data_IF_508702080332
#
_entry.id   IF_508702080332
#
_cell.length_a   1.000
_cell.length_b   1.000
_cell.length_c   1.000
_cell.angle_alpha   90.00
_cell.angle_beta   90.00
_cell.angle_gamma   90.00
#
_symmetry.space_group_name_H-M   'P 1'
#
loop_
_entity.id
_entity.type
_entity.pdbx_description
1 polymer ?
#
# COMPACT_ATOMS: atom_id res chain seq x y z
N UNK A 1 17.67 47.78 64.05
CA UNK A 1 16.97 47.21 64.15
C UNK A 1 16.19 46.46 63.40
N UNK A 2 16.06 44.89 63.04
CA UNK A 2 15.53 44.71 62.26
C UNK A 2 14.10 43.68 62.49
N UNK A 3 13.58 44.02 61.39
CA UNK A 3 12.07 43.22 61.04
C UNK A 3 12.05 42.34 60.11
N UNK A 4 12.28 41.00 60.20
CA UNK A 4 11.44 39.71 59.21
C UNK A 4 10.00 40.82 59.24
N UNK A 5 9.36 40.18 57.53
CA UNK A 5 8.43 39.64 57.67
C UNK A 5 8.10 38.65 56.34
N UNK A 6 8.35 37.82 56.75
CA UNK A 6 8.07 35.94 56.20
C UNK A 6 6.74 36.04 56.07
N UNK A 7 6.45 36.58 54.50
CA UNK A 7 4.31 36.00 54.10
C UNK A 7 4.97 34.74 53.38
N UNK A 8 4.28 34.18 54.52
CA UNK A 8 3.27 32.59 54.07
C UNK A 8 2.84 32.49 53.60
N UNK A 9 2.80 31.60 51.78
CA UNK A 9 2.29 30.67 51.06
C UNK A 9 0.69 30.61 51.01
N UNK A 10 0.13 31.04 49.86
CA UNK A 10 -1.46 30.93 49.39
C UNK A 10 -1.36 30.25 47.79
N UNK A 11 -1.05 29.16 47.08
CA UNK A 11 -1.21 29.05 45.66
C UNK A 11 -2.27 28.02 45.92
N UNK A 12 -4.04 29.25 45.43
CA UNK A 12 -4.84 28.53 45.02
C UNK A 12 -5.57 28.96 43.77
N UNK A 13 -5.66 28.32 42.37
CA UNK A 13 -6.38 28.88 41.52
C UNK A 13 -5.96 29.92 40.80
N UNK A 14 -5.30 29.43 39.34
CA UNK A 14 -5.48 29.18 38.01
C UNK A 14 -5.18 28.39 36.76
N UNK A 15 -6.04 27.56 36.49
CA UNK A 15 -6.25 26.84 35.21
C UNK A 15 -4.98 26.62 34.78
N UNK A 16 -4.77 25.28 34.25
CA UNK A 16 -4.55 24.03 33.54
C UNK A 16 -5.07 24.92 31.74
N UNK A 17 -3.71 25.48 31.27
CA UNK A 17 -4.21 25.57 30.01
C UNK A 17 -4.24 24.21 29.32
N UNK A 18 -5.35 23.40 29.02
CA UNK A 18 -5.25 22.33 28.39
C UNK A 18 -5.00 22.81 26.87
N UNK A 19 -3.50 22.31 26.75
CA UNK A 19 -2.97 22.55 24.96
C UNK A 19 -3.75 21.73 24.30
N UNK A 20 -4.70 21.71 23.59
CA UNK A 20 -5.45 21.21 22.81
C UNK A 20 -4.33 20.90 21.78
N UNK A 21 -3.89 19.52 21.31
CA UNK A 21 -3.12 19.73 20.27
C UNK A 21 -4.02 19.09 19.03
N UNK A 22 -4.49 20.39 18.50
CA UNK A 22 -4.50 20.47 17.42
C UNK A 22 -3.88 19.33 16.43
N UNK A 23 -4.19 18.55 15.45
CA UNK A 23 -4.06 17.38 14.93
C UNK A 23 -4.23 18.49 13.95
N UNK A 24 -2.98 19.23 13.49
CA UNK A 24 -2.55 20.19 12.29
C UNK A 24 -3.00 18.85 11.19
N UNK A 25 -3.99 19.12 10.71
CA UNK A 25 -4.36 18.07 9.54
C UNK A 25 -3.13 18.45 8.75
N UNK A 26 -2.47 17.54 8.54
CA UNK A 26 -1.08 17.10 7.52
C UNK A 26 -1.58 17.98 6.13
N UNK A 27 -0.73 18.80 5.79
CA UNK A 27 -1.18 19.29 4.12
C UNK A 27 -1.13 18.18 3.69
N UNK A 28 -1.79 17.87 3.05
CA UNK A 28 -1.44 16.73 1.96
C UNK A 28 -1.09 17.19 1.10
N UNK A 29 0.85 16.52 1.54
CA UNK A 29 1.88 17.29 0.45
C UNK A 29 1.56 16.62 -0.40
N UNK A 30 1.55 16.92 -1.54
CA UNK A 30 1.36 16.70 -3.10
C UNK A 30 3.04 15.54 -3.16
N UNK A 31 2.56 14.27 -3.19
CA UNK A 31 3.80 13.17 -2.73
C UNK A 31 4.11 13.80 -4.69
N UNK A 32 5.64 14.07 -5.26
CA UNK A 32 5.62 14.07 -6.24
C UNK A 32 6.81 12.87 -6.60
N UNK A 33 6.86 12.19 -7.90
CA UNK A 33 7.94 11.46 -8.13
C UNK A 33 9.17 11.86 -7.51
N UNK A 34 9.69 12.20 -7.26
CA UNK A 34 11.26 12.88 -6.62
C UNK A 34 11.25 12.89 -5.23
N UNK A 35 10.17 12.87 -4.75
CA UNK A 35 9.92 12.77 -3.54
C UNK A 35 9.61 11.83 -2.66
N UNK A 36 8.88 10.74 -3.80
CA UNK A 36 9.24 9.27 -3.74
C UNK A 36 9.72 8.80 -3.92
N UNK A 37 10.96 8.71 -4.61
CA UNK A 37 12.33 8.32 -4.86
C UNK A 37 12.87 8.69 -3.83
N UNK A 38 13.47 9.71 -3.52
CA UNK A 38 14.13 9.97 -2.29
C UNK A 38 13.69 9.19 -1.05
N UNK A 39 12.52 9.13 -0.46
CA UNK A 39 12.00 8.82 1.02
C UNK A 39 12.32 6.98 0.35
N UNK A 40 11.94 6.60 -0.85
CA UNK A 40 12.34 4.63 -1.20
C UNK A 40 13.86 4.89 -1.07
N UNK A 41 14.32 5.61 -2.02
CA UNK A 41 16.09 5.37 -1.38
C UNK A 41 16.95 5.59 0.09
N UNK A 42 15.95 6.34 1.25
CA UNK A 42 16.37 6.63 2.13
C UNK A 42 16.11 4.89 3.23
N UNK A 43 14.88 4.79 2.71
CA UNK A 43 14.07 4.02 3.23
C UNK A 43 14.65 2.31 3.12
N UNK A 44 15.57 1.99 1.57
CA UNK A 44 15.56 0.74 1.26
C UNK A 44 17.24 0.86 0.98
N UNK A 45 18.03 1.83 0.92
CA UNK A 45 19.32 2.17 0.33
C UNK A 45 19.09 1.17 -1.10
N UNK A 46 20.00 0.63 -0.76
CA UNK A 46 21.12 -0.02 -2.39
C UNK A 46 19.51 -1.88 -2.69
N UNK A 47 18.48 -1.54 -1.75
CA UNK A 47 17.81 -2.99 -1.89
C UNK A 47 16.50 -2.09 -2.35
N UNK A 48 16.44 -0.46 -2.51
CA UNK A 48 15.57 0.66 -2.98
C UNK A 48 14.95 -0.11 -4.56
N UNK A 49 14.03 0.16 -4.94
CA UNK A 49 13.43 -0.28 -6.59
C UNK A 49 13.93 0.60 -7.13
N UNK A 50 14.45 0.08 -8.25
CA UNK A 50 14.91 0.72 -9.00
C UNK A 50 14.02 2.13 -10.14
N UNK A 51 14.53 3.46 -9.97
CA UNK A 51 13.69 4.98 -10.45
C UNK A 51 12.34 4.45 -11.32
N UNK A 52 12.78 3.79 -12.41
CA UNK A 52 12.02 3.20 -13.40
C UNK A 52 11.05 2.46 -12.87
N UNK A 53 10.71 1.68 -11.55
CA UNK A 53 9.87 0.91 -11.15
C UNK A 53 9.04 1.79 -10.11
N UNK A 54 9.90 3.02 -9.74
CA UNK A 54 9.13 4.02 -9.17
C UNK A 54 8.26 4.71 -9.42
N UNK A 55 8.79 5.26 -10.93
CA UNK A 55 8.20 6.28 -11.47
C UNK A 55 6.54 4.96 -12.44
N UNK A 56 6.36 3.54 -12.53
CA UNK A 56 5.48 3.47 -12.99
C UNK A 56 4.54 2.99 -11.94
N UNK A 57 4.87 2.40 -10.70
CA UNK A 57 3.87 2.75 -9.47
C UNK A 57 3.61 4.02 -9.05
N UNK A 58 4.51 5.01 -9.35
CA UNK A 58 3.77 6.43 -9.28
C UNK A 58 2.62 6.49 -10.20
N UNK A 59 3.08 6.62 -11.37
CA UNK A 59 1.97 6.67 -12.57
C UNK A 59 0.67 6.26 -12.38
N UNK A 60 0.85 4.43 -12.55
CA UNK A 60 -0.39 4.02 -11.84
C UNK A 60 -1.22 4.21 -10.66
N UNK A 61 -0.46 4.66 -9.53
CA UNK A 61 -1.53 5.42 -8.34
C UNK A 61 -1.76 6.36 -8.94
N UNK A 62 -1.33 7.71 -9.71
CA UNK A 62 -1.79 8.85 -10.48
C UNK A 62 -3.45 8.38 -11.45
N UNK A 63 -3.21 7.38 -11.77
CA UNK A 63 -4.84 6.78 -12.42
C UNK A 63 -5.44 5.91 -11.53
N UNK A 64 -5.43 6.31 -10.36
CA UNK A 64 -6.04 5.74 -9.57
C UNK A 64 -6.55 3.78 -9.48
N UNK A 65 -5.40 3.48 -10.48
CA UNK A 65 -5.25 2.17 -10.04
C UNK A 65 -4.58 1.72 -8.42
N UNK A 66 -5.86 0.81 -7.72
CA UNK A 66 -5.52 0.35 -6.64
C UNK A 66 -4.36 -0.91 -6.27
N UNK A 67 -4.68 -1.17 -7.37
CA UNK A 67 -3.96 -2.63 -7.70
C UNK A 67 -2.46 -2.83 -8.45
N UNK A 68 -1.71 -2.53 -7.37
CA UNK A 68 -0.04 -2.34 -8.32
C UNK A 68 0.40 -3.94 -8.71
N UNK A 69 -0.32 -4.59 -7.81
CA UNK A 69 0.06 -6.30 -8.82
C UNK A 69 -1.24 -6.38 -9.43
N UNK A 70 -1.16 -6.39 -10.52
CA UNK A 70 -1.74 -7.59 -11.28
C UNK A 70 -1.48 -9.03 -10.97
N UNK A 71 -1.95 -9.50 -9.94
CA UNK A 71 -1.63 -10.96 -9.48
C UNK A 71 -2.13 -11.78 -10.60
N UNK A 72 -0.81 -12.07 -11.71
CA UNK A 72 -0.88 -13.07 -12.25
C UNK A 72 -1.01 -14.44 -11.85
N UNK A 73 -2.18 -14.42 -11.29
CA UNK A 73 -3.10 -16.14 -11.26
C UNK A 73 -3.08 -15.72 -12.40
N UNK A 74 -1.63 -17.01 -12.65
CA UNK A 74 -1.70 -17.63 -14.37
C UNK A 74 -3.23 -18.08 -14.86
N UNK A 75 -3.48 -19.42 -15.44
CA UNK A 75 -4.49 -19.97 -16.24
C UNK A 75 -5.07 -20.62 -14.30
N UNK A 76 -6.28 -19.93 -13.96
CA UNK A 76 -7.34 -20.69 -12.68
C UNK A 76 -7.33 -22.36 -13.10
N UNK A 77 -6.73 -23.10 -12.04
CA UNK A 77 -6.81 -24.57 -12.43
C UNK A 77 -8.07 -25.41 -12.00
N UNK A 78 -8.96 -24.41 -12.08
CA UNK A 78 -10.66 -24.60 -11.62
C UNK A 78 -10.92 -25.60 -13.29
N UNK A 79 -10.17 -24.62 -14.25
CA UNK A 79 -10.77 -25.11 -15.84
C UNK A 79 -9.58 -26.51 -16.12
N UNK A 80 -9.14 -26.72 -15.72
CA UNK A 80 -8.34 -28.10 -16.16
C UNK A 80 -7.85 -29.12 -14.90
N UNK A 81 -9.16 -29.98 -15.10
CA UNK A 81 -8.68 -31.37 -14.17
C UNK A 81 -8.24 -32.38 -14.83
N UNK A 82 -8.18 -33.33 -14.36
CA UNK A 82 -7.59 -34.61 -14.64
C UNK A 82 -8.73 -35.23 -15.56
N UNK A 83 -9.69 -35.43 -15.14
CA UNK A 83 -11.04 -35.87 -16.10
C UNK A 83 -11.21 -35.09 -17.34
N UNK A 84 -11.18 -34.13 -17.55
CA UNK A 84 -11.38 -33.02 -18.71
C UNK A 84 -10.31 -32.94 -19.59
N UNK A 85 -8.61 -33.42 -19.11
CA UNK A 85 -7.93 -33.71 -19.64
C UNK A 85 -7.85 -35.11 -20.37
N UNK A 86 -8.51 -35.89 -19.60
CA UNK A 86 -8.62 -37.33 -19.88
C UNK A 86 -9.58 -37.47 -20.92
N UNK A 87 -10.66 -36.64 -20.83
CA UNK A 87 -12.01 -37.11 -21.66
C UNK A 87 -11.06 -35.85 -23.07
N UNK A 88 -11.10 -34.75 -23.12
CA UNK A 88 -10.28 -34.14 -24.38
C UNK A 88 -9.12 -35.12 -25.52
N UNK A 89 -8.40 -36.02 -24.35
CA UNK A 89 -7.78 -36.78 -25.25
C UNK A 89 -8.08 -38.11 -26.19
N UNK A 90 -9.05 -38.54 -25.38
CA UNK A 90 -9.52 -39.50 -25.72
C UNK A 90 -10.85 -39.44 -27.15
N UNK A 91 -11.41 -37.89 -26.46
CA UNK A 91 -12.48 -37.66 -27.80
C UNK A 91 -11.47 -37.38 -29.01
N UNK A 92 -10.40 -36.65 -29.24
CA UNK A 92 -9.23 -36.58 -30.09
C UNK A 92 -8.45 -37.61 -30.79
N UNK A 93 -8.59 -39.24 -29.65
CA UNK A 93 -8.14 -39.86 -29.88
C UNK A 93 -8.89 -40.99 -31.07
N UNK A 94 -10.17 -40.82 -30.92
CA UNK A 94 -11.64 -41.35 -31.52
C UNK A 94 -11.55 -40.49 -32.60
N UNK A 95 -11.47 -39.17 -32.46
CA UNK A 95 -12.05 -38.26 -33.58
C UNK A 95 -10.83 -37.40 -33.84
N UNK A 96 -10.32 -37.32 -34.72
CA UNK A 96 -9.14 -36.39 -34.96
C UNK A 96 -9.59 -34.80 -35.61
N UNK A 97 -10.72 -34.58 -35.72
CA UNK A 97 -11.47 -33.91 -36.69
C UNK A 97 -12.48 -33.07 -35.41
N UNK A 98 -12.32 -33.46 -34.14
CA UNK A 98 -13.44 -32.94 -33.11
C UNK A 98 -12.79 -31.08 -33.25
N UNK A 99 -13.81 -30.43 -33.16
CA UNK A 99 -13.90 -29.08 -33.09
C UNK A 99 -13.81 -28.70 -31.61
N UNK A 100 -13.60 -27.53 -31.24
CA UNK A 100 -13.70 -26.57 -29.62
C UNK A 100 -14.97 -26.97 -29.16
N UNK A 101 -16.40 -26.45 -29.96
CA UNK A 101 -17.31 -26.57 -29.73
C UNK A 101 -18.01 -27.96 -29.40
N UNK A 102 -17.48 -29.10 -29.56
CA UNK A 102 -18.03 -30.67 -29.41
C UNK A 102 -17.19 -31.17 -28.68
N UNK A 103 -16.20 -30.30 -27.52
CA UNK A 103 -15.75 -30.73 -26.28
C UNK A 103 -15.79 -30.30 -25.33
#
# INVERSE_FOLDING_TARGET
MITNQFGIVNPKHRLSKSSTLSRKRRSRDRVNFQQSLARLRTAFGDGAPCAKTIYIWFAEFKRSLVNFCEYRDGRPSIAVNNKNIDYVRRTMETDQRVTYYEI
#
